data_IF_901421010432
#
_entry.id   IF_901421010432
#
_cell.length_a   1.000
_cell.length_b   1.000
_cell.length_c   1.000
_cell.angle_alpha   90.00
_cell.angle_beta   90.00
_cell.angle_gamma   90.00
#
_symmetry.space_group_name_H-M   'P 1'
#
loop_
_entity.id
_entity.type
_entity.pdbx_description
1 polymer ?
#
# COMPACT_ATOMS: atom_id res chain seq x y z
N UNK A 1 7.82 4.18 -14.45
CA UNK A 1 6.65 4.39 -13.78
C UNK A 1 6.34 4.59 -12.64
N UNK A 2 5.71 5.54 -11.91
CA UNK A 2 5.05 5.04 -10.48
C UNK A 2 3.80 5.16 -10.51
N UNK A 3 2.74 4.42 -9.69
CA UNK A 3 1.45 4.61 -9.26
C UNK A 3 1.20 4.80 -7.46
N UNK A 4 0.21 5.39 -7.02
CA UNK A 4 0.10 5.89 -5.72
C UNK A 4 -1.38 5.74 -5.34
N UNK A 5 -1.56 5.25 -4.18
CA UNK A 5 -2.95 5.27 -3.46
C UNK A 5 -3.79 6.83 -3.52
N UNK A 6 -2.66 7.97 -3.79
CA UNK A 6 -2.78 9.13 -2.81
C UNK A 6 -2.76 9.14 -1.54
N UNK A 7 -2.88 10.26 -0.53
CA UNK A 7 -3.16 10.15 0.66
C UNK A 7 -4.47 9.79 1.11
N UNK A 8 -4.54 8.45 2.14
CA UNK A 8 -5.36 8.14 2.70
C UNK A 8 -5.20 8.22 4.30
N UNK A 9 -6.30 8.22 4.95
CA UNK A 9 -6.38 7.81 6.47
C UNK A 9 -6.74 6.88 7.12
N UNK A 10 -5.82 5.99 7.35
CA UNK A 10 -6.24 4.71 8.51
C UNK A 10 -6.91 5.23 9.53
N UNK A 11 -8.35 4.46 10.28
CA UNK A 11 -9.07 4.98 10.99
C UNK A 11 -8.43 4.62 12.15
N UNK A 12 -8.52 5.47 13.21
CA UNK A 12 -8.57 5.22 15.05
C UNK A 12 -8.86 3.56 14.86
N UNK A 13 -10.30 3.67 14.79
CA UNK A 13 -11.10 1.81 14.86
C UNK A 13 -11.75 1.53 13.68
N UNK A 14 -11.58 -0.17 13.54
CA UNK A 14 -12.70 -0.30 12.04
C UNK A 14 -13.78 -0.96 12.29
N UNK A 15 -14.59 -0.68 11.61
CA UNK A 15 -15.88 -1.09 12.15
C UNK A 15 -16.67 -2.10 12.88
N UNK A 16 -15.73 -2.67 13.41
CA UNK A 16 -15.55 -4.19 14.45
C UNK A 16 -15.24 -3.29 15.85
N UNK A 17 -14.88 -1.61 16.07
CA UNK A 17 -14.55 -1.65 16.88
C UNK A 17 -12.66 -2.47 17.48
N UNK A 18 -11.99 -2.65 16.66
CA UNK A 18 -10.60 -2.70 17.48
C UNK A 18 -9.97 -2.22 16.26
N UNK A 19 -8.99 -1.56 16.48
CA UNK A 19 -7.94 -0.73 15.77
C UNK A 19 -7.04 -1.59 14.59
N UNK A 20 -6.97 -0.79 13.07
CA UNK A 20 -6.38 -1.71 12.49
C UNK A 20 -4.97 -1.89 13.11
N UNK A 21 -4.14 -2.91 12.42
CA UNK A 21 -2.92 -3.26 13.35
C UNK A 21 -1.80 -3.86 11.47
N UNK A 22 -2.10 -3.46 10.29
CA UNK A 22 -2.09 -4.19 9.30
C UNK A 22 -2.60 -3.52 8.12
N UNK A 23 -1.33 -3.08 7.05
CA UNK A 23 -1.41 -2.71 6.18
C UNK A 23 -0.62 -3.75 5.31
N UNK A 24 -1.66 -4.51 4.29
CA UNK A 24 -1.55 -5.46 3.88
C UNK A 24 -1.68 -4.99 1.98
N UNK A 25 -0.39 -5.39 1.36
CA UNK A 25 -0.01 -4.82 0.12
C UNK A 25 0.32 -5.89 -0.79
N UNK A 26 -0.88 -6.29 -1.98
CA UNK A 26 -1.05 -7.79 -2.70
C UNK A 26 -0.58 -6.94 -4.08
N UNK A 27 1.05 -8.23 -4.41
CA UNK A 27 0.94 -7.73 -5.82
C UNK A 27 1.51 -8.98 -6.29
N UNK A 28 0.54 -8.50 -7.98
CA UNK A 28 0.31 -9.78 -8.49
C UNK A 28 1.10 -9.59 -9.91
N UNK A 29 1.81 -10.82 -10.68
CA UNK A 29 2.65 -10.28 -12.04
C UNK A 29 1.31 -11.37 -12.91
N UNK A 30 0.99 -11.03 -13.30
CA UNK A 30 -0.05 -11.60 -14.70
C UNK A 30 0.29 -12.14 -15.94
N UNK A 31 1.73 -11.53 -15.74
CA UNK A 31 2.56 -11.44 -16.88
C UNK A 31 3.59 -12.68 -17.29
N UNK A 32 4.03 -13.16 -18.35
CA UNK A 32 4.96 -14.58 -18.67
C UNK A 32 6.34 -13.52 -18.74
N UNK A 33 6.90 -12.82 -18.01
CA UNK A 33 8.12 -12.63 -17.43
C UNK A 33 8.24 -12.13 -16.23
N UNK A 34 9.27 -11.77 -15.37
CA UNK A 34 9.67 -11.53 -14.63
C UNK A 34 9.75 -9.71 -14.17
N UNK A 35 8.55 -9.55 -13.40
CA UNK A 35 8.42 -7.95 -13.14
C UNK A 35 9.33 -7.82 -11.56
N UNK A 36 9.89 -6.83 -11.93
CA UNK A 36 10.10 -5.77 -10.41
C UNK A 36 9.70 -4.28 -10.06
N UNK A 37 9.32 -4.20 -9.25
CA UNK A 37 8.82 -3.45 -8.70
C UNK A 37 9.13 -2.72 -7.09
N UNK A 38 9.68 -1.56 -6.57
CA UNK A 38 9.55 -0.93 -5.70
C UNK A 38 8.63 -0.54 -5.12
N UNK A 39 8.43 -0.79 -3.56
CA UNK A 39 6.84 -0.54 -2.92
C UNK A 39 7.65 0.39 -1.58
N UNK A 40 7.55 1.91 -1.52
CA UNK A 40 7.21 2.42 -0.69
C UNK A 40 6.20 2.97 0.12
N UNK A 41 6.12 2.85 1.33
CA UNK A 41 4.86 3.65 2.81
C UNK A 41 5.49 4.20 2.98
N UNK A 42 4.79 5.71 2.78
CA UNK A 42 4.78 6.81 3.50
C UNK A 42 3.70 6.85 4.53
N UNK A 43 4.41 7.74 5.98
CA UNK A 43 3.49 7.64 7.17
C UNK A 43 3.68 9.33 6.72
N UNK A 44 2.74 10.15 7.45
CA UNK A 44 2.10 11.32 7.78
C UNK A 44 1.74 11.48 9.21
N UNK A 45 2.47 12.22 10.31
CA UNK A 45 1.66 12.67 11.30
C UNK A 45 0.93 13.98 11.22
N UNK A 46 -0.28 13.93 11.61
CA UNK A 46 -1.07 15.13 11.80
C UNK A 46 -0.65 15.77 13.02
N UNK A 47 -0.07 17.05 11.55
CA UNK A 47 0.44 18.52 12.20
C UNK A 47 -0.21 19.45 11.56
N UNK A 48 -0.75 20.71 12.35
CA UNK A 48 -0.57 21.75 11.79
C UNK A 48 0.35 22.72 10.99
N UNK A 49 1.39 21.98 10.75
CA UNK A 49 2.40 22.36 9.88
C UNK A 49 2.66 21.33 8.18
N UNK A 50 3.48 22.03 7.86
CA UNK A 50 3.48 20.84 6.63
C UNK A 50 4.77 19.75 7.11
N UNK A 51 4.48 18.62 7.23
CA UNK A 51 5.29 17.83 7.47
C UNK A 51 6.08 16.91 6.27
N UNK A 52 7.31 16.49 5.90
CA UNK A 52 7.81 15.43 5.31
C UNK A 52 7.27 14.07 5.65
N UNK A 53 7.17 13.49 5.17
CA UNK A 53 6.63 11.96 4.97
C UNK A 53 7.73 10.78 5.53
N UNK A 54 7.36 10.23 7.02
CA UNK A 54 8.51 8.96 7.25
C UNK A 54 8.19 7.71 6.26
N UNK A 55 9.21 7.29 5.90
CA UNK A 55 8.83 6.32 5.11
C UNK A 55 9.37 5.10 6.25
N UNK A 56 8.33 4.51 6.15
CA UNK A 56 7.99 3.02 7.26
C UNK A 56 8.25 1.74 6.14
N UNK A 57 7.68 1.95 5.14
CA UNK A 57 8.27 0.65 4.57
C UNK A 57 9.16 1.11 3.16
N UNK A 58 10.24 0.51 2.80
CA UNK A 58 10.77 0.48 1.43
C UNK A 58 11.59 -0.48 1.11
N UNK A 59 10.85 -1.53 -0.11
CA UNK A 59 11.16 -2.84 -0.12
C UNK A 59 11.42 -3.17 -1.87
N UNK A 60 12.52 -3.06 -2.43
CA UNK A 60 12.58 -3.85 -4.09
C UNK A 60 11.97 -5.55 -3.84
N UNK A 61 10.72 -5.20 -4.46
CA UNK A 61 10.39 -7.25 -4.98
C UNK A 61 10.36 -7.61 -6.26
N UNK A 62 10.93 -8.22 -6.70
CA UNK A 62 11.11 -9.13 -7.94
C UNK A 62 9.70 -10.51 -7.63
N UNK A 63 8.83 -10.95 -8.57
CA UNK A 63 7.53 -11.26 -9.30
C UNK A 63 8.29 -12.44 -10.24
N UNK A 64 8.29 -14.03 -10.25
CA UNK A 64 8.04 -14.65 -10.67
C UNK A 64 6.69 -14.48 -11.74
N UNK A 65 6.79 -14.91 -13.06
CA UNK A 65 5.54 -14.83 -14.33
C UNK A 65 4.42 -15.49 -13.55
N UNK A 66 3.10 -15.12 -13.44
CA UNK A 66 1.88 -15.59 -12.79
C UNK A 66 2.23 -16.27 -11.39
N UNK A 67 2.55 -14.93 -10.81
CA UNK A 67 2.57 -15.00 -9.49
C UNK A 67 2.45 -14.21 -8.51
N UNK A 68 2.10 -14.31 -7.36
CA UNK A 68 1.31 -13.47 -6.21
C UNK A 68 2.30 -13.17 -5.06
N UNK A 69 2.50 -11.47 -3.99
CA UNK A 69 3.44 -12.03 -3.21
C UNK A 69 2.76 -11.08 -2.32
N UNK A 70 2.40 -11.51 -1.40
CA UNK A 70 1.30 -10.51 0.07
C UNK A 70 3.13 -10.26 0.80
N UNK A 71 2.27 -8.42 1.36
CA UNK A 71 3.32 -7.65 2.05
C UNK A 71 2.44 -6.94 3.07
N UNK A 72 3.14 -7.10 4.16
CA UNK A 72 2.62 -6.38 5.42
C UNK A 72 3.46 -5.85 6.19
N UNK A 73 2.79 -4.43 6.21
CA UNK A 73 3.15 -3.06 6.86
C UNK A 73 2.60 -3.66 8.06
N UNK A 74 3.35 -3.55 9.20
CA UNK A 74 2.84 -4.05 10.73
C UNK A 74 2.84 -2.25 11.62
N UNK A 75 2.32 -2.55 12.90
CA UNK A 75 2.52 -2.03 14.11
C UNK A 75 4.22 -1.45 13.84
N UNK A 76 4.28 -2.54 14.60
CA UNK A 76 5.87 -2.76 14.74
C UNK A 76 6.96 -2.21 13.70
N UNK A 77 6.42 -1.60 11.88
CA UNK A 77 6.98 -1.11 11.38
C UNK A 77 6.68 0.15 11.38
N UNK A 78 5.82 0.75 12.13
CA UNK A 78 5.36 2.26 12.46
C UNK A 78 4.41 2.66 11.66
N UNK A 79 3.36 0.95 11.56
CA UNK A 79 1.85 1.58 11.65
C UNK A 79 1.43 2.24 12.63
N UNK A 80 0.25 3.46 12.40
CA UNK A 80 -0.25 3.89 13.14
C UNK A 80 -1.70 3.98 12.57
N UNK A 81 -2.67 3.77 14.02
CA UNK A 81 -4.33 4.36 13.32
C UNK A 81 -4.62 5.39 13.57
N UNK A 82 -5.29 5.94 12.88
CA UNK A 82 -5.60 7.16 13.03
C UNK A 82 -4.60 8.76 11.94
N UNK A 83 -3.39 7.66 11.44
CA UNK A 83 -2.59 8.85 10.79
C UNK A 83 -2.39 8.45 9.46
N UNK A 84 -1.84 9.70 8.34
CA UNK A 84 -2.23 9.53 7.17
C UNK A 84 -1.00 8.92 6.37
N UNK A 85 -1.54 7.56 5.40
CA UNK A 85 -0.42 7.31 4.67
C UNK A 85 -0.46 7.25 3.32
N UNK A 86 0.38 6.91 2.55
CA UNK A 86 0.49 7.12 0.84
C UNK A 86 1.11 5.64 0.73
N UNK A 87 0.53 4.67 -0.28
CA UNK A 87 1.56 3.44 -0.72
C UNK A 87 2.04 3.81 -2.05
N UNK A 88 3.17 4.11 -2.39
CA UNK A 88 3.60 4.01 -3.99
C UNK A 88 4.14 2.80 -4.48
N UNK A 89 3.82 3.06 -5.35
CA UNK A 89 4.60 1.30 -6.40
C UNK A 89 5.09 1.92 -7.59
N UNK A 90 6.75 1.85 -8.18
CA UNK A 90 7.43 2.04 -8.69
C UNK A 90 8.10 0.81 -9.47
N UNK A 91 8.18 1.36 -11.03
CA UNK A 91 8.90 -0.07 -11.30
C UNK A 91 7.84 -0.35 -13.10
N UNK A 92 7.59 -1.73 -12.61
CA UNK A 92 7.05 -2.71 -13.96
C UNK A 92 5.69 -2.42 -13.41
N UNK A 93 5.44 -1.24 -13.65
CA UNK A 93 3.59 -1.25 -12.78
C UNK A 93 3.20 -0.15 -13.58
N UNK A 94 1.87 0.36 -14.03
CA UNK A 94 1.05 1.12 -15.17
C UNK A 94 -0.49 1.07 -14.09
N UNK A 95 -0.72 2.55 -14.60
CA UNK A 95 -2.39 3.05 -14.19
C UNK A 95 -3.59 1.83 -15.02
N UNK A 96 -2.98 1.43 -16.15
CA UNK A 96 -3.57 0.08 -17.19
C UNK A 96 -3.74 -1.05 -16.89
N UNK A 97 -2.98 -1.51 -15.77
CA UNK A 97 -2.45 -2.80 -15.01
C UNK A 97 -1.77 -3.60 -15.82
N UNK A 98 -1.09 -3.41 -17.06
CA UNK A 98 -0.42 -3.91 -17.94
C UNK A 98 0.85 -4.77 -16.91
N UNK A 99 2.00 -4.37 -16.35
CA UNK A 99 2.60 -4.95 -15.40
C UNK A 99 2.02 -5.48 -14.41
N UNK A 100 2.53 -4.89 -12.77
CA UNK A 100 2.10 -5.48 -11.75
C UNK A 100 0.65 -4.98 -11.31
N UNK A 101 -0.41 -6.09 -11.03
CA UNK A 101 -1.34 -5.41 -10.32
C UNK A 101 -1.28 -5.54 -9.00
N UNK A 102 -1.74 -4.52 -8.13
CA UNK A 102 -2.04 -4.00 -7.12
C UNK A 102 -2.84 -3.69 -6.15
N UNK A 103 -3.04 -4.22 -5.05
CA UNK A 103 -4.41 -4.04 -4.28
C UNK A 103 -3.72 -3.81 -2.44
N UNK A 104 -4.38 -2.67 -1.87
CA UNK A 104 -3.94 -2.14 -1.07
C UNK A 104 -5.42 -2.49 0.02
N UNK A 105 -4.69 -3.09 1.12
CA UNK A 105 -6.24 -3.35 2.24
C UNK A 105 -5.24 -3.18 3.32
N UNK A 106 -6.39 -2.69 4.34
CA UNK A 106 -6.20 -2.53 6.03
C UNK A 106 -6.93 -3.02 6.70
N UNK A 107 -6.73 -3.88 7.74
CA UNK A 107 -7.34 -4.65 8.81
C UNK A 107 -6.54 -5.32 10.06
N UNK A 108 -7.06 -5.94 10.86
CA UNK A 108 -6.47 -6.51 12.31
C UNK A 108 -7.37 -7.83 12.40
N UNK A 109 -6.36 -8.88 12.97
CA UNK A 109 -7.45 -9.95 13.43
C UNK A 109 -7.69 -10.85 12.49
N UNK A 110 -7.59 -10.37 11.19
CA UNK A 110 -8.09 -10.88 9.64
C UNK A 110 -9.56 -10.51 9.50
N UNK A 111 -10.21 -9.29 10.11
CA UNK A 111 -10.86 -8.15 9.59
C UNK A 111 -10.59 -7.20 8.61
N UNK A 112 -11.06 -6.95 7.53
CA UNK A 112 -10.30 -5.88 6.43
C UNK A 112 -11.43 -4.54 7.37
N UNK A 113 -10.62 -3.15 6.80
CA UNK A 113 -11.48 -1.93 6.78
C UNK A 113 -11.63 -1.84 5.41
N UNK A 114 -13.06 -1.57 5.16
CA UNK A 114 -13.50 -0.83 3.60
C UNK A 114 -13.03 0.09 3.54
N UNK A 115 -12.66 1.45 4.12
CA UNK A 115 -11.85 2.67 4.13
C UNK A 115 -10.64 3.04 3.83
N UNK A 116 -9.84 1.56 4.10
CA UNK A 116 -8.52 0.77 3.62
C UNK A 116 -8.38 0.06 2.52
N UNK A 117 -9.21 0.06 1.70
CA UNK A 117 -9.27 -0.89 0.76
C UNK A 117 -9.22 0.09 -1.08
N UNK A 118 -8.47 -0.20 -1.25
CA UNK A 118 -7.86 -0.02 -2.83
C UNK A 118 -7.22 -0.95 -4.02
N UNK A 119 -7.83 -1.13 -4.54
CA UNK A 119 -8.21 -2.18 -6.20
C UNK A 119 -6.81 -0.91 -6.92
N UNK A 120 -6.17 -1.55 -7.99
CA UNK A 120 -5.80 -1.15 -8.45
C UNK A 120 -5.62 0.07 -9.75
N UNK A 121 -7.30 -0.28 -10.06
CA UNK A 121 -8.32 1.14 -10.81
C UNK A 121 -8.56 2.25 -10.18
N UNK A 122 -7.96 2.31 -8.75
CA UNK A 122 -8.00 3.16 -7.51
C UNK A 122 -6.82 4.08 -7.29
N UNK A 123 -5.61 3.69 -8.06
CA UNK A 123 -4.65 4.21 -8.06
C UNK A 123 -4.06 5.31 -8.90
N UNK A 124 -3.14 6.23 -9.04
CA UNK A 124 -2.97 7.64 -9.82
C UNK A 124 -1.36 7.62 -10.38
N UNK A 125 -1.67 7.51 -11.34
CA UNK A 125 -0.09 7.63 -11.83
C UNK A 125 0.93 9.27 -11.43
N UNK A 126 2.28 9.09 -10.89
CA UNK A 126 3.12 9.96 -10.48
C UNK A 126 4.27 9.86 -11.52
N UNK A 127 4.46 11.14 -12.01
CA UNK A 127 5.84 11.04 -12.79
C UNK A 127 6.98 11.18 -12.04
#
# INVERSE_FOLDING_TARGET
>A
MAITTGPFRAPLLMQNGTAPDTLAIDLTNPTRKNKTVRVIVERWDLSPTPTAGTIIFDQVITLPPNSSQFVNVLVAQGFIPGALYRVTVIGDTDEDAEGIEVVVNGGANGFHEPTMFFRHEDFVEID
#
